data_IF_619486214611
#
_entry.id   IF_619486214611
#
_cell.length_a   1.000
_cell.length_b   1.000
_cell.length_c   1.000
_cell.angle_alpha   90.00
_cell.angle_beta   90.00
_cell.angle_gamma   90.00
#
_symmetry.space_group_name_H-M   'P 1'
#
loop_
_entity.id
_entity.type
_entity.pdbx_description
1 polymer ?
#
# COMPACT_ATOMS: atom_id res chain seq x y z
N UNK A 1 -27.60 -2.53 2.16
CA UNK A 1 -26.86 -3.32 1.20
C UNK A 1 -26.87 -4.84 1.49
N UNK A 2 -27.15 -5.27 0.10
CA UNK A 2 -27.53 -6.63 -0.22
C UNK A 2 -26.18 -7.21 -0.28
N UNK A 3 -25.96 -9.02 0.03
CA UNK A 3 -24.62 -9.62 -0.05
C UNK A 3 -23.63 -9.23 -1.52
N UNK A 4 -24.42 -9.02 -2.56
CA UNK A 4 -23.82 -8.89 -4.20
C UNK A 4 -22.71 -7.54 -3.51
N UNK A 5 -23.87 -6.76 -3.66
CA UNK A 5 -23.05 -5.02 -3.34
C UNK A 5 -21.84 -5.17 -2.32
N UNK A 6 -22.21 -5.59 -1.47
CA UNK A 6 -21.21 -6.02 -0.31
C UNK A 6 -19.68 -6.40 -0.96
N UNK A 7 -20.12 -7.93 -1.39
CA UNK A 7 -19.15 -8.29 -2.33
C UNK A 7 -18.12 -7.99 -2.83
N UNK A 8 -18.88 -7.21 -4.07
CA UNK A 8 -18.18 -6.35 -5.17
C UNK A 8 -17.33 -5.06 -4.15
N UNK A 9 -17.87 -4.39 -3.37
CA UNK A 9 -17.05 -3.74 -2.64
C UNK A 9 -15.54 -4.68 -2.16
N UNK A 10 -15.79 -5.52 -1.48
CA UNK A 10 -14.57 -5.92 -0.88
C UNK A 10 -13.82 -6.45 -1.75
N UNK A 11 -14.32 -6.40 -2.79
CA UNK A 11 -13.49 -7.25 -4.11
C UNK A 11 -12.48 -6.09 -4.77
N UNK A 12 -13.17 -5.06 -4.55
CA UNK A 12 -12.76 -3.39 -5.12
C UNK A 12 -11.48 -3.12 -4.58
N UNK A 13 -11.80 -3.12 -3.08
CA UNK A 13 -10.34 -3.08 -2.15
C UNK A 13 -9.57 -3.52 -1.78
N UNK A 14 -9.88 -5.03 -2.09
CA UNK A 14 -8.74 -6.24 -1.35
C UNK A 14 -7.81 -6.08 -3.06
N UNK A 15 -8.52 -6.05 -4.14
CA UNK A 15 -7.80 -5.41 -5.49
C UNK A 15 -6.89 -4.41 -5.70
N UNK A 16 -7.42 -3.27 -4.92
CA UNK A 16 -6.49 -1.95 -4.77
C UNK A 16 -5.33 -2.13 -3.93
N UNK A 17 -5.58 -3.48 -2.76
CA UNK A 17 -3.87 -3.20 -1.86
C UNK A 17 -3.79 -4.27 -2.64
N UNK A 18 -3.81 -5.11 -3.52
CA UNK A 18 -2.74 -5.87 -4.30
C UNK A 18 -2.31 -5.36 -5.19
N UNK A 19 -3.08 -4.09 -5.88
CA UNK A 19 -2.89 -4.08 -7.17
C UNK A 19 -1.05 -2.99 -6.97
N UNK A 20 -1.79 -1.72 -5.31
CA UNK A 20 -0.59 -1.32 -5.15
C UNK A 20 0.68 -1.78 -4.67
N UNK A 21 1.04 -2.92 -4.30
CA UNK A 21 1.94 -3.81 -4.23
C UNK A 21 2.76 -4.60 -5.21
N UNK A 22 1.81 -4.53 -6.04
CA UNK A 22 2.57 -5.08 -7.56
C UNK A 22 3.22 -3.83 -8.17
N UNK A 23 2.34 -2.19 -8.42
CA UNK A 23 2.65 -1.40 -9.07
C UNK A 23 4.00 -0.68 -8.11
N UNK A 24 3.97 -0.83 -6.96
CA UNK A 24 4.89 -0.39 -6.19
C UNK A 24 6.12 -0.71 -6.52
N UNK A 25 6.58 -2.32 -6.70
CA UNK A 25 7.64 -3.47 -6.65
C UNK A 25 7.57 -3.47 -8.39
N UNK A 26 6.61 -2.27 -8.87
CA UNK A 26 7.40 -2.13 -10.78
C UNK A 26 7.91 -0.57 -10.43
N UNK A 27 7.94 0.33 -9.39
CA UNK A 27 8.08 1.42 -9.56
C UNK A 27 7.14 2.20 -10.11
N UNK A 28 6.05 2.15 -10.27
CA UNK A 28 5.02 2.49 -11.25
C UNK A 28 4.50 3.69 -10.38
N UNK A 29 5.29 4.33 -9.96
CA UNK A 29 5.09 5.55 -9.00
C UNK A 29 3.45 6.59 -9.30
N UNK A 30 3.56 6.90 -10.70
CA UNK A 30 2.41 7.38 -11.11
C UNK A 30 1.12 6.89 -10.98
N UNK A 31 1.34 5.60 -10.80
CA UNK A 31 -0.45 4.81 -10.91
C UNK A 31 -0.53 4.58 -9.68
N UNK A 32 0.64 4.46 -8.39
CA UNK A 32 0.71 4.26 -7.32
C UNK A 32 -0.01 4.91 -6.52
N UNK A 33 0.33 6.13 -6.87
CA UNK A 33 -0.41 7.45 -6.36
C UNK A 33 -2.03 7.85 -7.20
N UNK A 34 -2.18 7.47 -8.13
CA UNK A 34 -3.63 7.26 -8.55
C UNK A 34 -4.58 6.67 -7.62
N UNK A 35 -4.12 5.76 -7.17
CA UNK A 35 -4.39 4.67 -6.45
C UNK A 35 -5.36 5.20 -5.04
N UNK A 36 -4.77 6.67 -4.80
CA UNK A 36 -5.90 7.15 -3.97
C UNK A 36 -6.59 8.50 -4.08
N UNK A 37 -7.70 8.59 -3.18
CA UNK A 37 -8.35 10.04 -3.81
C UNK A 37 -7.40 10.92 -4.05
N UNK A 38 -7.96 12.37 -4.25
CA UNK A 38 -7.13 13.21 -4.43
C UNK A 38 -6.31 14.22 -3.13
N UNK A 39 -6.95 13.81 -2.06
CA UNK A 39 -6.70 14.36 -0.98
C UNK A 39 -6.18 13.31 0.12
N UNK A 40 -5.78 12.13 -0.45
CA UNK A 40 -5.44 10.86 -0.06
C UNK A 40 -4.39 10.84 1.12
N UNK A 41 -4.16 10.37 2.16
CA UNK A 41 -2.89 10.51 3.47
C UNK A 41 -2.49 8.91 3.47
N UNK A 42 -1.01 8.90 3.59
CA UNK A 42 -0.54 8.08 3.88
C UNK A 42 1.10 7.99 4.97
N UNK A 43 0.55 7.06 5.62
CA UNK A 43 2.14 6.49 6.64
C UNK A 43 2.66 5.61 6.39
N UNK A 44 3.97 5.89 6.00
CA UNK A 44 5.07 4.36 5.82
C UNK A 44 5.30 4.03 7.07
N UNK A 45 4.88 2.41 6.93
CA UNK A 45 5.28 1.34 8.31
C UNK A 45 6.92 2.12 9.38
N UNK A 46 7.77 2.80 8.73
CA UNK A 46 8.88 3.00 8.86
C UNK A 46 8.71 4.66 9.98
N UNK A 47 7.55 4.91 9.31
CA UNK A 47 7.54 6.32 9.53
C UNK A 47 5.77 6.90 9.92
N UNK A 48 5.42 6.14 11.00
CA UNK A 48 4.18 6.60 11.20
C UNK A 48 3.63 7.59 11.80
N UNK A 49 4.21 8.43 12.50
CA UNK A 49 4.30 9.43 12.06
C UNK A 49 4.49 10.96 11.01
N UNK A 50 4.84 10.66 9.89
CA UNK A 50 5.03 11.27 9.18
C UNK A 50 4.11 11.12 8.12
N UNK A 51 2.64 11.47 8.51
CA UNK A 51 1.85 11.83 7.13
C UNK A 51 2.16 12.15 5.85
N UNK A 52 2.12 11.95 4.77
CA UNK A 52 1.97 12.63 3.56
C UNK A 52 0.59 12.54 3.11
N UNK A 53 0.18 13.77 2.74
CA UNK A 53 -1.31 14.63 2.44
C UNK A 53 -1.41 14.93 0.59
N UNK A 54 -2.20 14.47 0.03
CA UNK A 54 -2.61 14.70 -0.97
C UNK A 54 -1.88 14.08 -2.24
N UNK A 55 -2.47 13.66 -3.61
CA UNK A 55 -2.06 12.55 -4.57
C UNK A 55 -0.81 13.36 -4.50
N UNK A 56 -0.77 14.97 -4.90
CA UNK A 56 0.67 15.62 -5.93
C UNK A 56 1.96 15.09 -4.85
N UNK A 57 1.69 15.44 -3.36
CA UNK A 57 2.61 14.99 -2.18
C UNK A 57 3.17 13.79 -2.26
N UNK A 58 2.07 12.56 -2.52
CA UNK A 58 2.59 11.56 -2.42
C UNK A 58 3.18 10.92 -3.80
N UNK A 59 3.04 11.68 -4.87
CA UNK A 59 3.57 11.21 -5.70
C UNK A 59 5.22 11.97 -5.64
N UNK A 60 5.40 13.03 -5.30
CA UNK A 60 6.50 13.20 -5.03
C UNK A 60 7.44 12.87 -3.96
N UNK A 61 6.90 12.49 -2.97
CA UNK A 61 7.36 11.32 -1.96
C UNK A 61 7.51 10.09 -2.93
N UNK A 62 6.86 9.47 -3.34
CA UNK A 62 7.42 8.07 -4.24
C UNK A 62 8.43 8.51 -5.32
N UNK A 63 8.66 9.69 -5.98
CA UNK A 63 9.99 9.63 -6.78
C UNK A 63 11.30 10.27 -6.12
N UNK A 64 10.98 10.35 -5.18
CA UNK A 64 12.12 10.90 -4.42
C UNK A 64 12.82 9.30 -3.52
N UNK A 65 11.96 8.54 -3.48
CA UNK A 65 12.96 7.45 -3.47
C UNK A 65 13.70 6.46 -4.03
N UNK A 66 15.05 6.33 -3.22
CA UNK A 66 16.23 5.77 -4.13
C UNK A 66 15.47 4.24 -4.91
N UNK A 67 16.23 3.95 -6.16
CA UNK A 67 15.82 2.74 -6.82
C UNK A 67 16.42 1.51 -6.24
N UNK A 68 15.50 0.86 -5.86
CA UNK A 68 16.04 -0.23 -5.13
C UNK A 68 15.30 -1.75 -5.87
N UNK A 69 15.39 -3.11 -5.75
CA UNK A 69 14.78 -4.07 -5.59
C UNK A 69 13.85 -4.31 -4.71
N UNK A 70 12.10 -4.55 -4.75
CA UNK A 70 11.70 -4.95 -3.56
C UNK A 70 9.95 -5.43 -4.21
N UNK A 71 10.33 -6.60 -3.13
CA UNK A 71 9.12 -7.43 -3.28
C UNK A 71 7.91 -7.38 -2.21
N UNK A 72 6.78 -6.83 -2.12
CA UNK A 72 5.84 -6.63 -1.36
C UNK A 72 4.99 -7.58 -1.11
N UNK A 73 4.55 -8.81 -0.10
CA UNK A 73 3.42 -9.67 -0.33
C UNK A 73 2.56 -9.58 0.61
N UNK A 74 1.30 -9.31 0.13
CA UNK A 74 0.25 -9.02 1.20
C UNK A 74 -0.55 -10.34 1.31
N UNK A 75 -0.89 -10.46 2.54
CA UNK A 75 -1.52 -11.14 3.16
C UNK A 75 -2.77 -10.88 4.18
N UNK A 76 -3.85 -11.87 4.69
CA UNK A 76 -4.17 -11.86 5.73
C UNK A 76 -5.09 -10.08 5.59
N UNK A 77 -6.03 -10.11 4.30
CA UNK A 77 -6.65 -8.86 3.66
C UNK A 77 -8.37 -9.22 4.62
N UNK A 78 -8.88 -8.34 5.29
CA UNK A 78 -9.57 -8.33 5.66
C UNK A 78 -10.04 -6.66 5.80
N UNK A 79 -11.22 -6.52 4.46
CA UNK A 79 -12.23 -5.49 4.33
C UNK A 79 -13.16 -5.35 5.09
N UNK A 80 -13.70 -4.31 5.84
CA UNK A 80 -15.30 -4.27 6.47
C UNK A 80 -16.02 -2.69 5.53
N UNK A 81 -16.84 -3.55 4.75
CA UNK A 81 -17.53 -2.12 4.24
C UNK A 81 -18.66 -1.62 5.48
N UNK A 82 -18.49 -0.07 5.27
CA UNK A 82 -19.43 0.28 6.36
C UNK A 82 -20.70 1.25 5.38
N UNK A 83 -20.33 1.41 4.27
CA UNK A 83 -22.09 2.03 3.24
C UNK A 83 -20.83 1.12 2.05
N UNK A 84 -22.15 2.02 1.24
CA UNK A 84 -21.78 2.10 -0.32
C UNK A 84 -20.85 3.09 -0.58
N UNK A 85 -20.73 3.83 -0.13
CA UNK A 85 -19.36 4.78 -0.63
C UNK A 85 -18.24 4.43 0.63
N UNK A 86 -18.24 4.03 1.45
CA UNK A 86 -16.82 3.48 2.58
C UNK A 86 -16.37 2.58 2.93
N UNK A 87 -15.56 2.49 2.80
CA UNK A 87 -14.74 0.87 3.67
C UNK A 87 -13.58 1.03 4.49
N UNK A 88 -13.13 -0.07 5.41
CA UNK A 88 -11.93 -0.07 5.75
C UNK A 88 -11.33 -1.51 6.32
N UNK A 89 -9.93 -1.39 5.98
CA UNK A 89 -9.58 -2.88 5.64
C UNK A 89 -8.09 -2.66 6.55
N UNK A 90 -7.49 -4.17 6.78
CA UNK A 90 -6.55 -4.41 7.79
C UNK A 90 -5.85 -5.38 6.62
N UNK A 91 -4.69 -5.35 6.87
CA UNK A 91 -3.70 -6.06 5.76
C UNK A 91 -1.98 -6.58 6.49
N UNK A 92 -1.75 -7.84 6.43
CA UNK A 92 0.15 -7.78 6.83
C UNK A 92 0.79 -7.35 5.24
N UNK A 93 2.16 -7.11 5.86
CA UNK A 93 2.70 -7.07 4.74
C UNK A 93 3.88 -8.07 4.93
N UNK A 94 4.76 -8.45 4.16
CA UNK A 94 6.39 -8.88 4.26
C UNK A 94 7.06 -8.15 3.10
N UNK A 95 8.12 -7.20 3.24
CA UNK A 95 8.24 -6.83 2.65
C UNK A 95 10.39 -7.25 2.36
N UNK A 96 10.52 -7.68 1.13
CA UNK A 96 11.97 -7.95 1.00
C UNK A 96 12.30 -6.82 -0.07
N UNK A 97 13.81 -6.17 0.12
CA UNK A 97 14.72 -5.35 -0.11
C UNK A 97 15.71 -5.92 -0.57
N UNK A 98 16.19 -6.20 -2.15
CA UNK A 98 17.44 -6.46 -2.65
C UNK A 98 18.44 -5.32 -3.05
N UNK A 99 19.95 -5.53 -2.59
CA UNK A 99 20.93 -4.87 -3.14
C UNK A 99 21.66 -5.59 -4.74
N UNK A 100 22.08 -4.54 -5.45
CA UNK A 100 22.98 -5.45 -6.41
C UNK A 100 23.74 -6.42 -6.20
N UNK A 101 23.93 -7.63 -6.73
CA UNK A 101 25.06 -8.43 -6.89
C UNK A 101 25.73 -8.17 -7.25
N UNK A 102 26.62 -7.85 -6.56
CA UNK A 102 28.16 -7.38 -7.73
C UNK A 102 28.62 -8.27 -8.78
N UNK A 103 28.69 -9.60 -8.48
CA UNK A 103 28.91 -10.97 -9.26
C UNK A 103 27.86 -10.52 -10.77
N UNK A 104 26.90 -9.63 -10.72
CA UNK A 104 25.46 -9.72 -11.47
C UNK A 104 24.98 -10.89 -11.15
N UNK A 105 23.27 -10.85 -11.85
CA UNK A 105 22.57 -12.01 -10.95
C UNK A 105 21.23 -11.03 -10.19
N UNK A 106 20.62 -12.15 -9.91
CA UNK A 106 19.25 -11.50 -9.08
C UNK A 106 20.44 -10.84 -7.67
N UNK A 107 19.35 -9.64 -7.49
CA UNK A 107 19.46 -9.04 -6.16
C UNK A 107 19.45 -9.95 -5.08
N UNK A 108 20.77 -9.36 -4.17
CA UNK A 108 20.97 -10.22 -2.65
C UNK A 108 19.38 -9.63 -1.97
N UNK A 109 18.65 -10.20 -1.57
CA UNK A 109 17.56 -9.93 -0.11
C UNK A 109 18.31 -9.39 0.94
N UNK A 110 17.88 -8.58 1.94
CA UNK A 110 18.43 -8.30 3.29
C UNK A 110 17.20 -9.07 4.28
N UNK A 111 16.90 -9.01 5.60
CA UNK A 111 15.79 -9.36 6.25
C UNK A 111 14.62 -8.81 5.87
N UNK A 112 13.46 -9.03 6.01
CA UNK A 112 12.40 -8.73 5.18
C UNK A 112 12.09 -7.95 6.52
N UNK A 113 11.03 -7.00 6.32
CA UNK A 113 10.32 -6.19 7.36
C UNK A 113 8.88 -6.93 7.25
N UNK A 114 8.41 -6.78 8.36
CA UNK A 114 6.86 -7.42 8.41
C UNK A 114 6.15 -6.23 9.27
N UNK A 115 5.14 -6.29 8.31
CA UNK A 115 3.96 -4.58 9.13
C UNK A 115 2.91 -5.00 8.34
N UNK A 116 1.93 -3.99 9.02
CA UNK A 116 0.69 -3.92 8.52
C UNK A 116 0.14 -2.73 7.76
N UNK A 117 -1.22 -2.39 7.15
CA UNK A 117 -1.73 -1.36 6.93
C UNK A 117 -3.31 -1.66 7.30
N UNK A 118 -3.47 -0.18 7.91
CA UNK A 118 -4.92 0.04 8.09
C UNK A 118 -4.89 1.24 7.10
N UNK A 119 -6.08 0.71 6.25
CA UNK A 119 -6.66 1.56 5.38
C UNK A 119 -7.68 1.96 5.58
N UNK A 120 -8.35 3.22 5.02
CA UNK A 120 -9.56 3.50 4.65
C UNK A 120 -9.68 3.81 3.02
N UNK A 121 -11.08 3.30 2.84
CA UNK A 121 -11.57 3.71 1.31
C UNK A 121 -12.67 4.36 1.04
N UNK A 122 -12.65 5.19 0.20
CA UNK A 122 -14.18 6.14 -0.29
C UNK A 122 -13.81 5.76 -1.98
N UNK A 123 -15.63 5.78 -2.04
CA UNK A 123 -15.81 5.86 -3.70
C UNK A 123 -15.75 7.02 -4.28
N UNK A 124 -15.26 7.14 -5.15
CA UNK A 124 -15.25 8.60 -6.00
C UNK A 124 -15.69 8.38 -7.35
N UNK A 125 -15.41 9.18 -8.05
CA UNK A 125 -16.07 9.28 -9.70
C UNK A 125 -15.24 8.70 -10.43
N UNK A 126 -13.95 8.46 -9.33
CA UNK A 126 -12.94 7.69 -10.58
C UNK A 126 -13.40 5.80 -10.09
N UNK A 127 -14.04 5.69 -8.90
CA UNK A 127 -14.04 4.32 -8.73
C UNK A 127 -13.27 4.18 -6.90
N UNK A 128 -13.28 3.25 -6.52
CA UNK A 128 -12.99 3.04 -5.12
C UNK A 128 -11.47 3.49 -5.24
N UNK A 129 -10.87 4.34 -3.89
CA UNK A 129 -9.90 4.71 -3.71
C UNK A 129 -9.42 4.72 -2.18
N UNK A 130 -8.13 4.18 -2.04
CA UNK A 130 -7.17 4.54 -1.03
C UNK A 130 -7.64 6.27 -0.28
N UNK A 131 -8.27 6.41 0.41
CA UNK A 131 -9.10 8.10 1.29
C UNK A 131 -7.55 7.78 2.60
N UNK A 132 -7.12 7.10 3.21
CA UNK A 132 -6.04 6.94 3.96
C UNK A 132 -5.47 5.14 3.85
N UNK A 133 -4.27 5.46 3.86
CA UNK A 133 -3.15 3.96 4.20
C UNK A 133 -2.37 3.91 5.19
N UNK A 134 -2.29 3.70 5.79
CA UNK A 134 -1.50 3.74 7.42
C UNK A 134 -0.82 2.83 8.05
N UNK A 135 0.95 2.70 7.41
CA UNK A 135 1.57 1.20 8.02
C UNK A 135 2.13 1.72 9.41
N UNK A 136 2.57 0.11 10.11
CA UNK A 136 3.15 0.11 11.10
C UNK A 136 3.66 -1.26 11.03
N UNK A 137 5.14 -1.29 11.72
CA UNK A 137 5.81 -2.29 11.97
C UNK A 137 5.27 -3.23 12.73
N UNK A 138 5.20 -4.13 12.91
CA UNK A 138 5.13 -5.82 13.73
C UNK A 138 5.96 -5.83 14.59
N UNK A 139 7.41 -5.83 14.13
CA UNK A 139 8.41 -6.28 14.89
C UNK A 139 9.69 -5.09 14.71
N UNK A 140 10.34 -4.82 15.65
CA UNK A 140 11.30 -3.69 15.92
C UNK A 140 12.91 -4.27 14.48
N UNK A 141 13.62 -3.86 14.07
CA UNK A 141 14.60 -4.35 13.49
C UNK A 141 15.99 -4.94 14.25
N UNK A 142 16.04 -4.99 15.40
CA UNK A 142 17.32 -5.27 16.18
C UNK A 142 18.16 -4.24 16.44
N UNK A 143 18.10 -3.02 15.81
CA UNK A 143 19.41 -2.50 15.76
C UNK A 143 19.38 -1.56 17.12
#
# INVERSE_FOLDING_TARGET
MDQPQRQAIEWECTRLINLYASLNDQARWEEVAALYAPDGLMTRPTAPDAPVVGRGALLASFLARPPRASRHICSNIVVEVESADAARAESMILLFTGTPDPSGGLPIAGPPLVGAYHDRFVRTEEGWRFSERRGSLAFGTGA
#
